data_IF_207280336002
#
_entry.id   IF_207280336002
#
_cell.length_a   1.000
_cell.length_b   1.000
_cell.length_c   1.000
_cell.angle_alpha   90.00
_cell.angle_beta   90.00
_cell.angle_gamma   90.00
#
_symmetry.space_group_name_H-M   'P 1'
#
loop_
_entity.id
_entity.type
_entity.pdbx_description
1 polymer ?
#
# COMPACT_ATOMS: atom_id res chain seq x y z
N UNK A 1 5.67 -1.29 -27.52
CA UNK A 1 6.45 -0.54 -26.91
C UNK A 1 7.44 -2.53 -26.38
N UNK A 2 8.73 -1.95 -26.90
CA UNK A 2 10.16 -2.97 -27.04
C UNK A 2 10.06 -3.48 -25.13
N UNK A 3 9.98 -5.14 -25.34
CA UNK A 3 10.21 -5.42 -24.12
C UNK A 3 8.65 -5.34 -23.28
N UNK A 4 7.49 -4.94 -23.81
CA UNK A 4 6.32 -4.60 -23.02
C UNK A 4 5.74 -5.83 -23.62
N UNK A 5 5.11 -6.58 -22.44
CA UNK A 5 3.92 -7.90 -22.76
C UNK A 5 2.33 -7.39 -21.99
N UNK A 6 1.73 -6.42 -23.21
CA UNK A 6 0.27 -6.80 -22.39
C UNK A 6 -0.72 -7.56 -22.02
N UNK A 7 -0.72 -8.84 -22.44
CA UNK A 7 -1.29 -10.08 -21.77
C UNK A 7 -1.08 -10.19 -20.13
N UNK A 8 0.35 -10.24 -20.10
CA UNK A 8 0.82 -10.02 -18.19
C UNK A 8 0.74 -9.12 -18.07
N UNK A 9 0.73 -8.06 -18.47
CA UNK A 9 0.38 -6.33 -17.72
C UNK A 9 -1.35 -6.51 -17.21
N UNK A 10 -2.54 -7.13 -17.66
CA UNK A 10 -3.78 -7.20 -18.10
C UNK A 10 -3.97 -8.03 -16.57
N UNK A 11 -3.43 -9.01 -16.58
CA UNK A 11 -3.37 -10.34 -15.77
C UNK A 11 -2.89 -9.96 -14.59
N UNK A 12 -2.02 -9.05 -14.17
CA UNK A 12 -1.28 -8.57 -13.22
C UNK A 12 -2.73 -7.95 -12.34
N UNK A 13 -2.97 -6.49 -13.49
CA UNK A 13 -3.95 -5.68 -13.30
C UNK A 13 -5.22 -6.52 -12.14
N UNK A 14 -5.74 -7.77 -13.22
CA UNK A 14 -6.74 -8.34 -12.69
C UNK A 14 -6.77 -9.33 -11.75
N UNK A 15 -5.39 -9.75 -11.18
CA UNK A 15 -5.01 -10.35 -9.85
C UNK A 15 -4.77 -9.56 -8.94
N UNK A 16 -4.37 -8.35 -9.08
CA UNK A 16 -4.47 -7.50 -7.93
C UNK A 16 -5.64 -6.55 -7.46
N UNK A 17 -6.78 -6.46 -8.94
CA UNK A 17 -8.52 -6.15 -8.23
C UNK A 17 -9.07 -7.54 -7.97
N UNK A 18 -8.50 -8.52 -8.05
CA UNK A 18 -9.34 -9.81 -7.37
C UNK A 18 -9.09 -9.81 -5.80
N UNK A 19 -8.39 -9.02 -5.52
CA UNK A 19 -7.46 -8.78 -3.96
C UNK A 19 -8.62 -8.02 -3.50
N UNK A 20 -9.21 -7.20 -4.20
CA UNK A 20 -10.03 -5.84 -2.93
C UNK A 20 -10.80 -6.11 -1.99
N UNK A 21 -11.86 -6.93 -2.45
CA UNK A 21 -12.77 -7.81 -0.97
C UNK A 21 -12.15 -7.92 0.16
N UNK A 22 -10.32 -8.88 -0.08
CA UNK A 22 -9.99 -9.27 0.49
C UNK A 22 -9.06 -8.08 1.64
N UNK A 23 -9.06 -7.35 0.98
CA UNK A 23 -8.09 -5.73 1.50
C UNK A 23 -9.55 -5.15 2.42
N UNK A 24 -10.22 -5.03 1.96
CA UNK A 24 -11.76 -4.55 2.37
C UNK A 24 -12.28 -4.73 4.13
N UNK A 25 -12.09 -6.27 3.66
CA UNK A 25 -12.32 -7.27 5.03
C UNK A 25 -11.16 -6.93 6.44
N UNK A 26 -9.91 -7.05 5.61
CA UNK A 26 -8.66 -6.80 6.47
C UNK A 26 -8.70 -4.93 7.32
N UNK A 27 -9.31 -4.60 6.44
CA UNK A 27 -9.38 -2.91 6.95
C UNK A 27 -10.04 -2.97 8.08
N UNK A 28 -11.21 -3.64 7.89
CA UNK A 28 -12.68 -3.76 8.37
C UNK A 28 -12.34 -4.17 10.15
N UNK A 29 -11.64 -5.36 10.11
CA UNK A 29 -10.77 -5.97 11.42
C UNK A 29 -9.44 -4.93 12.19
N UNK A 30 -8.90 -4.73 11.36
CA UNK A 30 -8.06 -3.32 11.94
C UNK A 30 -8.73 -2.19 12.39
N UNK A 31 -9.79 -1.66 11.50
CA UNK A 31 -10.31 -0.60 12.74
C UNK A 31 -11.27 -1.03 13.97
N UNK A 32 -11.71 -1.94 13.93
CA UNK A 32 -12.60 -2.81 15.17
C UNK A 32 -11.40 -3.17 16.10
N UNK A 33 -10.32 -3.56 16.01
CA UNK A 33 -9.35 -3.53 17.25
C UNK A 33 -8.78 -2.06 17.17
N UNK A 34 -8.78 -1.15 16.63
CA UNK A 34 -8.01 -0.12 16.33
C UNK A 34 -6.47 -0.02 17.10
N UNK A 35 -6.09 1.34 16.13
CA UNK A 35 -5.23 1.73 15.72
C UNK A 35 -4.81 3.11 16.28
N UNK A 36 -3.39 3.79 16.32
CA UNK A 36 -3.22 4.78 16.75
C UNK A 36 -2.67 6.01 15.57
N UNK A 37 -2.10 4.86 14.37
CA UNK A 37 -0.78 5.16 13.86
C UNK A 37 -1.33 4.20 12.72
N UNK A 38 -0.11 4.45 11.40
CA UNK A 38 0.01 3.27 10.53
C UNK A 38 1.43 3.69 9.99
N UNK A 39 2.59 1.95 10.07
CA UNK A 39 4.05 2.37 9.94
C UNK A 39 4.14 1.81 8.30
N UNK A 40 4.02 1.81 7.31
CA UNK A 40 4.58 1.46 5.87
C UNK A 40 6.06 0.79 5.91
N UNK A 41 6.40 0.04 6.06
CA UNK A 41 7.49 -0.69 6.28
C UNK A 41 8.20 -1.07 5.38
N UNK A 42 9.26 -0.75 4.42
CA UNK A 42 9.35 -1.32 3.12
C UNK A 42 10.85 -0.95 2.72
N UNK A 43 11.66 -1.31 2.01
CA UNK A 43 12.94 -1.29 1.11
C UNK A 43 13.05 -1.00 -0.38
N UNK A 44 14.07 -0.36 -0.53
CA UNK A 44 14.21 0.10 -1.76
C UNK A 44 12.90 0.40 -2.63
N UNK A 45 12.45 0.22 -3.79
CA UNK A 45 11.27 0.00 -5.33
C UNK A 45 9.57 0.27 -3.79
N UNK A 46 9.88 -0.75 -2.93
CA UNK A 46 8.45 -0.58 -1.99
C UNK A 46 8.71 0.84 -0.97
N UNK A 47 9.48 1.14 -0.23
CA UNK A 47 9.54 2.03 0.50
C UNK A 47 9.13 3.20 -0.89
N UNK A 48 10.16 3.54 -2.08
CA UNK A 48 9.38 4.48 -2.87
C UNK A 48 8.07 4.52 -3.24
N UNK A 49 7.05 3.54 -2.93
CA UNK A 49 5.66 3.75 -3.59
C UNK A 49 5.03 4.08 -2.01
N UNK A 50 5.69 3.82 -0.82
CA UNK A 50 5.18 4.23 0.45
C UNK A 50 5.14 6.11 0.81
N UNK A 51 5.92 6.00 0.56
CA UNK A 51 6.28 8.16 -0.11
C UNK A 51 5.23 8.56 -0.45
N UNK A 52 5.17 8.47 -1.50
CA UNK A 52 3.74 9.18 -1.82
C UNK A 52 2.10 8.76 -1.27
N UNK A 53 2.40 7.78 -0.95
CA UNK A 53 1.25 6.80 0.09
C UNK A 53 1.05 8.31 1.50
N UNK A 54 2.05 7.86 2.41
CA UNK A 54 1.77 9.24 3.25
C UNK A 54 1.72 10.15 2.99
N UNK A 55 2.41 11.26 1.68
CA UNK A 55 1.88 12.34 1.21
C UNK A 55 0.59 12.68 1.56
N UNK A 56 -0.14 12.09 0.66
CA UNK A 56 -1.59 11.75 -0.01
C UNK A 56 -2.29 11.62 1.59
N UNK A 57 -1.98 10.40 2.35
CA UNK A 57 -2.77 10.26 3.89
C UNK A 57 -2.80 11.15 4.52
N UNK A 58 -1.42 12.03 4.96
CA UNK A 58 -1.58 13.42 5.64
C UNK A 58 -2.20 14.60 4.66
N UNK A 59 -2.74 14.45 3.78
CA UNK A 59 -3.74 15.65 3.15
C UNK A 59 -5.43 15.14 3.13
N UNK A 60 -5.46 13.89 3.49
CA UNK A 60 -6.81 13.36 3.22
C UNK A 60 -7.30 13.23 4.53
N UNK A 61 -6.37 12.42 5.83
CA UNK A 61 -6.73 11.99 7.19
C UNK A 61 -5.66 12.27 8.15
N UNK A 62 -6.57 12.60 9.61
CA UNK A 62 -5.92 13.44 10.52
C UNK A 62 -5.02 11.59 10.93
N UNK A 63 -5.04 10.69 10.67
CA UNK A 63 -3.99 9.49 11.33
C UNK A 63 -2.68 9.59 10.78
N UNK A 64 -1.56 9.80 11.63
CA UNK A 64 -0.35 9.65 11.46
C UNK A 64 -0.23 8.17 10.76
N UNK A 65 0.47 8.64 9.49
CA UNK A 65 1.16 7.48 8.69
C UNK A 65 2.55 7.79 8.70
N UNK A 66 3.72 6.77 8.62
CA UNK A 66 4.69 6.84 8.67
C UNK A 66 5.46 5.59 7.40
N UNK A 67 6.23 6.67 6.22
CA UNK A 67 6.87 5.30 5.72
C UNK A 67 8.12 5.25 6.10
N UNK A 68 8.73 4.62 6.19
CA UNK A 68 10.34 3.81 7.20
C UNK A 68 10.74 2.74 6.16
N UNK A 69 12.19 3.05 5.71
CA UNK A 69 13.12 2.25 5.29
C UNK A 69 12.97 1.12 6.49
N UNK A 70 13.03 -0.29 6.41
CA UNK A 70 12.91 -1.04 7.21
C UNK A 70 14.34 -1.86 7.82
N UNK A 71 15.38 -1.11 7.44
CA UNK A 71 16.69 -1.25 7.78
C UNK A 71 16.75 -0.36 8.83
N UNK A 72 16.30 0.59 9.05
CA UNK A 72 16.29 1.67 9.42
C UNK A 72 14.95 1.38 11.19
N UNK A 73 14.54 1.09 11.09
CA UNK A 73 13.39 1.11 11.99
C UNK A 73 13.73 -0.79 13.26
#
# INVERSE_FOLDING_TARGET
MYHFNEKRFIKVIDDALGNVSKIEKTVDVLFEKGFKNLFLIGVGGTYSHFLPIQFISGQLSELPVHAVQAAEF
#
